data_IF_351802232485
#
_entry.id   IF_351802232485
#
_cell.length_a   1.000
_cell.length_b   1.000
_cell.length_c   1.000
_cell.angle_alpha   90.00
_cell.angle_beta   90.00
_cell.angle_gamma   90.00
#
_symmetry.space_group_name_H-M   'P 1'
#
loop_
_entity.id
_entity.type
_entity.pdbx_description
1 polymer ?
#
# COMPACT_ATOMS: atom_id res chain seq x y z
N UNK A 1 38.51 -17.42 10.39
CA UNK A 1 36.88 -17.35 10.52
C UNK A 1 36.33 -16.55 11.70
N UNK A 2 35.24 -15.43 11.42
CA UNK A 2 34.95 -14.27 12.27
C UNK A 2 34.53 -15.00 13.57
N UNK A 3 35.01 -14.47 14.94
CA UNK A 3 34.76 -14.99 16.24
C UNK A 3 33.43 -14.41 16.82
N UNK A 4 32.49 -14.98 16.93
CA UNK A 4 30.71 -15.33 17.19
C UNK A 4 30.91 -13.81 18.04
N UNK A 5 31.54 -13.72 19.53
CA UNK A 5 31.81 -12.61 20.27
C UNK A 5 31.94 -11.49 19.52
N UNK A 6 32.77 -11.15 18.58
CA UNK A 6 32.62 -10.03 18.18
C UNK A 6 31.70 -9.31 17.12
N UNK A 7 30.75 -10.34 16.17
CA UNK A 7 29.51 -10.42 15.29
C UNK A 7 28.71 -10.34 16.27
N UNK A 8 27.94 -10.63 17.61
CA UNK A 8 27.55 -10.19 18.25
C UNK A 8 27.04 -8.99 19.07
N UNK A 9 28.72 -8.35 19.18
CA UNK A 9 29.12 -6.74 19.27
C UNK A 9 28.49 -6.01 18.65
N UNK A 10 28.78 -5.91 17.47
CA UNK A 10 28.56 -5.47 15.66
C UNK A 10 27.16 -5.72 15.89
N UNK A 11 26.03 -6.41 15.99
CA UNK A 11 25.02 -6.40 16.34
C UNK A 11 24.19 -5.74 17.07
N UNK A 12 24.61 -5.78 18.42
CA UNK A 12 24.32 -4.88 19.45
C UNK A 12 24.39 -3.34 19.18
N UNK A 13 25.44 -3.20 18.63
CA UNK A 13 26.06 -1.57 18.33
C UNK A 13 24.69 -1.59 17.54
N UNK A 14 24.42 -2.17 16.14
CA UNK A 14 23.58 -1.18 15.14
C UNK A 14 22.35 -1.33 15.93
N UNK A 15 21.62 -2.22 16.78
CA UNK A 15 20.32 -2.44 17.61
C UNK A 15 20.65 -0.94 18.29
N UNK A 16 21.43 -0.80 19.28
CA UNK A 16 21.61 1.19 20.15
C UNK A 16 21.08 1.71 18.87
N UNK A 17 22.33 1.99 18.02
CA UNK A 17 22.56 3.02 17.18
C UNK A 17 20.89 3.41 15.99
N UNK A 18 20.46 1.86 15.94
CA UNK A 18 19.26 2.22 14.98
C UNK A 18 17.79 2.35 15.93
N UNK A 19 18.16 2.63 17.60
CA UNK A 19 17.33 2.64 18.29
C UNK A 19 15.80 1.95 18.51
N UNK A 20 16.37 0.07 17.88
CA UNK A 20 15.38 -0.66 17.60
C UNK A 20 15.80 -1.96 18.19
N UNK A 21 15.39 -2.29 19.14
CA UNK A 21 15.47 -3.57 19.83
C UNK A 21 15.55 -4.85 18.85
N UNK A 22 16.65 -5.62 18.83
CA UNK A 22 16.44 -6.78 17.46
C UNK A 22 15.61 -7.68 18.13
N UNK A 23 14.77 -8.14 17.28
CA UNK A 23 14.66 -9.67 18.10
C UNK A 23 15.11 -10.62 17.27
N UNK A 24 15.19 -11.97 18.13
CA UNK A 24 16.01 -13.16 17.56
C UNK A 24 16.21 -13.66 15.83
N UNK A 25 14.76 -13.26 15.05
CA UNK A 25 14.97 -13.56 13.72
C UNK A 25 15.94 -11.96 12.77
N UNK A 26 15.87 -10.97 13.69
CA UNK A 26 16.81 -9.90 13.35
C UNK A 26 18.30 -9.97 13.50
N UNK A 27 18.58 -10.85 14.78
CA UNK A 27 19.82 -11.26 14.88
C UNK A 27 20.87 -12.34 13.98
N UNK A 28 19.98 -12.95 14.17
CA UNK A 28 19.80 -13.95 13.15
C UNK A 28 20.44 -14.16 11.75
N UNK A 29 19.33 -13.05 11.26
CA UNK A 29 19.58 -12.63 9.96
C UNK A 29 20.93 -11.31 9.49
N UNK A 30 21.06 -10.62 10.56
CA UNK A 30 22.26 -9.88 10.49
C UNK A 30 23.12 -11.08 10.48
N UNK A 31 23.42 -11.85 11.36
CA UNK A 31 24.60 -12.64 11.51
C UNK A 31 25.09 -13.67 10.21
N UNK A 32 23.69 -13.95 9.41
CA UNK A 32 23.94 -14.61 8.25
C UNK A 32 24.33 -13.70 7.34
N UNK A 33 23.79 -12.34 7.00
CA UNK A 33 23.97 -11.44 6.14
C UNK A 33 25.37 -10.88 6.08
N UNK A 34 25.97 -10.35 7.41
CA UNK A 34 27.63 -9.72 7.53
C UNK A 34 28.62 -10.83 7.19
N UNK A 35 28.04 -12.40 7.84
CA UNK A 35 29.23 -13.20 6.98
C UNK A 35 29.54 -13.37 5.82
N UNK A 36 28.06 -13.37 4.79
CA UNK A 36 27.49 -13.10 3.44
C UNK A 36 28.55 -12.15 2.63
N UNK A 37 28.44 -11.27 3.21
CA UNK A 37 29.20 -9.83 2.46
C UNK A 37 30.31 -10.52 2.87
N UNK A 38 30.86 -10.73 4.03
CA UNK A 38 32.55 -10.68 3.92
C UNK A 38 32.96 -11.96 2.93
N UNK A 39 32.12 -12.99 2.62
CA UNK A 39 32.30 -14.03 1.62
C UNK A 39 32.38 -13.59 0.15
N UNK A 40 31.61 -12.53 -0.03
CA UNK A 40 31.61 -11.93 -1.05
C UNK A 40 32.61 -11.08 -1.61
N UNK A 41 33.10 -10.40 -0.49
CA UNK A 41 34.37 -8.75 -0.30
C UNK A 41 35.23 -10.10 -0.33
N UNK A 42 35.73 -11.12 -0.08
CA UNK A 42 36.93 -11.99 0.12
C UNK A 42 36.66 -12.79 -1.62
N UNK A 43 35.94 -13.01 -2.32
CA UNK A 43 35.70 -13.27 -4.00
C UNK A 43 35.61 -12.08 -4.90
N UNK A 44 36.06 -10.80 -4.32
CA UNK A 44 36.12 -10.16 -5.38
C UNK A 44 34.61 -9.68 -5.67
N UNK A 45 33.38 -9.66 -5.21
CA UNK A 45 32.70 -9.33 -5.75
C UNK A 45 31.64 -8.25 -4.51
N UNK A 46 31.45 -7.69 -4.77
CA UNK A 46 31.06 -6.59 -4.51
C UNK A 46 29.33 -5.93 -5.18
N UNK A 47 28.28 -5.60 -4.37
CA UNK A 47 27.18 -5.27 -4.71
C UNK A 47 27.46 -4.07 -5.72
N UNK A 48 26.42 -4.15 -6.67
CA UNK A 48 26.67 -2.31 -7.88
C UNK A 48 25.20 -1.59 -7.16
N UNK A 49 25.71 -0.54 -7.52
CA UNK A 49 24.78 0.50 -7.19
C UNK A 49 24.95 1.49 -8.74
N UNK A 50 23.74 1.73 -8.94
CA UNK A 50 23.96 3.36 -10.41
C UNK A 50 24.16 4.36 -9.12
N UNK A 51 23.91 5.35 -9.71
CA UNK A 51 24.60 6.72 -9.09
C UNK A 51 23.03 7.39 -8.59
N UNK A 52 21.92 7.17 -8.94
CA UNK A 52 20.58 7.56 -7.98
C UNK A 52 20.66 6.27 -6.72
N UNK A 53 21.13 5.79 -6.58
CA UNK A 53 21.34 4.78 -5.45
C UNK A 53 22.39 4.80 -4.48
N UNK A 54 23.35 4.97 -5.35
CA UNK A 54 24.48 5.48 -4.42
C UNK A 54 24.01 7.05 -3.61
N UNK A 55 23.82 8.18 -4.39
CA UNK A 55 23.28 9.24 -3.42
C UNK A 55 22.30 9.09 -3.13
N UNK A 56 20.87 8.07 -3.06
CA UNK A 56 20.22 7.89 -2.28
C UNK A 56 20.54 7.26 -0.62
N UNK A 57 21.47 6.21 -0.65
CA UNK A 57 21.85 5.04 0.46
C UNK A 57 22.79 6.40 1.11
N UNK A 58 23.58 7.30 0.87
CA UNK A 58 24.62 8.60 1.04
C UNK A 58 23.88 9.01 2.04
N UNK A 59 22.57 9.57 1.70
CA UNK A 59 21.81 10.69 2.07
C UNK A 59 20.54 9.95 3.16
N UNK A 60 20.66 8.84 3.44
CA UNK A 60 20.11 7.99 4.60
C UNK A 60 20.91 8.22 6.33
N UNK A 61 19.57 8.07 6.57
CA UNK A 61 20.14 8.58 8.39
C UNK A 61 21.12 7.58 9.26
N UNK A 62 20.91 5.93 8.49
CA UNK A 62 22.09 4.91 8.80
C UNK A 62 22.74 5.00 7.90
N UNK A 63 23.45 5.74 6.82
CA UNK A 63 24.56 5.42 6.11
C UNK A 63 26.05 5.66 7.19
N UNK A 64 25.62 6.85 8.52
CA UNK A 64 27.00 7.20 9.31
C UNK A 64 27.29 5.69 9.87
N UNK A 65 26.04 4.69 9.87
CA UNK A 65 26.27 4.05 10.98
C UNK A 65 27.05 2.53 10.12
N UNK A 66 26.50 3.00 9.16
CA UNK A 66 27.14 1.59 7.70
C UNK A 66 28.70 2.19 7.77
N UNK A 67 28.92 3.18 7.62
CA UNK A 67 30.54 3.48 7.54
C UNK A 67 31.23 3.31 8.50
N UNK A 68 30.77 3.40 10.04
CA UNK A 68 30.91 3.08 11.30
C UNK A 68 31.58 1.55 11.47
N UNK A 69 30.38 0.53 10.80
CA UNK A 69 30.83 -0.92 10.74
C UNK A 69 31.42 -1.32 9.37
N UNK A 70 31.63 -0.41 8.38
CA UNK A 70 32.92 -0.33 7.31
C UNK A 70 34.36 -0.38 7.91
N UNK A 71 34.43 0.25 8.91
CA UNK A 71 35.60 0.66 9.65
C UNK A 71 36.15 -0.25 10.16
N UNK A 72 35.19 -0.79 11.02
CA UNK A 72 35.61 -2.02 11.84
C UNK A 72 35.72 -3.31 11.33
N UNK A 73 35.54 -3.58 9.96
CA UNK A 73 35.76 -4.17 8.99
C UNK A 73 36.85 -4.41 8.21
N UNK A 74 37.04 -3.25 7.94
CA UNK A 74 38.42 -2.97 7.73
C UNK A 74 39.46 -2.94 8.53
N UNK A 75 39.46 -2.68 9.57
CA UNK A 75 40.85 -2.90 10.82
C UNK A 75 41.02 -4.53 11.23
N UNK A 76 39.65 -5.58 10.70
CA UNK A 76 40.06 -6.83 10.92
C UNK A 76 40.54 -7.45 9.87
N UNK A 77 40.04 -7.39 8.80
CA UNK A 77 40.02 -8.19 7.34
C UNK A 77 41.37 -7.04 7.29
N UNK A 78 41.86 -6.64 7.33
CA UNK A 78 43.11 -6.08 6.60
C UNK A 78 42.81 -5.52 5.20
N UNK A 79 41.85 -5.49 4.84
CA UNK A 79 41.68 -5.49 3.40
C UNK A 79 40.45 -3.92 2.98
N UNK A 80 40.71 -3.05 2.44
CA UNK A 80 39.85 -1.58 1.96
C UNK A 80 38.55 -2.93 1.82
N UNK A 81 37.01 -2.24 2.37
CA UNK A 81 35.84 -2.59 1.85
C UNK A 81 35.56 -2.02 0.96
N UNK A 82 34.88 -2.77 -0.70
CA UNK A 82 34.26 -1.82 -1.31
C UNK A 82 33.42 -0.36 -0.42
N UNK A 83 33.81 0.79 -1.24
CA UNK A 83 32.58 1.39 -0.81
C UNK A 83 31.44 1.03 -1.07
N UNK A 84 30.70 0.33 -1.90
CA UNK A 84 29.47 0.23 -1.67
C UNK A 84 28.92 -1.09 -1.11
N UNK A 85 29.75 -1.94 -0.41
CA UNK A 85 29.56 -2.60 0.44
C UNK A 85 29.23 -2.35 1.98
N UNK A 86 29.10 -0.89 2.18
CA UNK A 86 28.84 0.40 3.22
C UNK A 86 27.06 0.95 2.58
N UNK A 87 27.55 1.09 1.14
CA UNK A 87 25.76 1.42 0.55
C UNK A 87 24.63 0.58 0.73
N UNK A 88 25.23 -1.04 0.73
CA UNK A 88 24.51 -2.26 0.93
C UNK A 88 24.27 -2.01 2.64
N UNK A 89 24.96 -2.09 3.34
CA UNK A 89 24.80 -2.28 4.44
C UNK A 89 23.88 -0.91 4.91
N UNK A 90 23.91 0.20 4.76
CA UNK A 90 23.07 1.60 4.49
C UNK A 90 21.77 0.99 4.26
N UNK A 91 21.31 0.46 3.01
CA UNK A 91 19.77 -0.26 2.73
C UNK A 91 19.46 -0.92 3.82
N UNK A 92 20.54 -1.58 3.97
CA UNK A 92 20.00 -3.30 4.87
C UNK A 92 18.95 -2.10 6.22
N UNK A 93 20.45 -1.92 6.70
CA UNK A 93 19.63 -0.47 8.13
C UNK A 93 18.30 0.06 7.50
N UNK A 94 18.39 0.81 6.98
CA UNK A 94 16.54 1.51 6.75
C UNK A 94 15.34 0.63 6.29
N UNK A 95 16.47 -0.83 5.35
CA UNK A 95 15.03 -1.63 5.38
C UNK A 95 14.51 -2.36 6.76
N UNK A 96 15.58 -3.05 7.46
CA UNK A 96 15.61 -3.22 9.33
C UNK A 96 14.73 -2.09 10.23
N UNK A 97 15.18 -0.83 10.17
CA UNK A 97 14.57 0.47 10.86
C UNK A 97 13.31 0.61 10.58
N UNK A 98 12.39 0.31 11.80
CA UNK A 98 11.02 0.52 11.58
C UNK A 98 10.60 2.26 11.61
N UNK A 99 10.33 3.33 10.65
CA UNK A 99 10.06 4.81 10.42
C UNK A 99 9.59 4.71 11.29
N UNK A 100 9.61 6.13 12.15
CA UNK A 100 8.97 6.61 12.98
C UNK A 100 8.26 8.17 12.88
N UNK A 101 7.30 8.14 12.88
CA UNK A 101 6.70 9.51 12.07
C UNK A 101 6.91 10.40 13.34
N UNK A 102 6.73 10.13 14.56
CA UNK A 102 7.02 10.94 15.23
C UNK A 102 8.85 11.66 15.62
N UNK A 103 9.59 10.79 16.18
CA UNK A 103 10.67 10.87 15.96
C UNK A 103 11.57 11.16 14.80
N UNK A 104 11.68 10.60 13.72
CA UNK A 104 12.08 10.89 12.66
C UNK A 104 12.44 12.38 12.38
N UNK A 105 13.07 12.99 11.81
CA UNK A 105 14.09 13.86 11.50
C UNK A 105 14.81 14.89 11.42
N UNK A 106 15.47 13.91 9.79
CA UNK A 106 16.30 13.86 9.32
C UNK A 106 15.88 14.88 7.76
N UNK A 107 16.67 15.35 7.29
CA UNK A 107 15.74 16.08 6.21
C UNK A 107 14.99 15.26 4.97
N UNK A 108 15.49 14.15 4.69
CA UNK A 108 14.97 13.07 4.02
C UNK A 108 12.72 13.25 4.70
N UNK A 109 13.43 12.40 6.03
CA UNK A 109 12.22 12.54 6.49
C UNK A 109 11.25 13.59 6.59
N UNK A 110 11.45 14.62 6.84
CA UNK A 110 10.98 16.03 6.69
C UNK A 110 10.56 15.93 5.26
N UNK A 111 11.33 15.76 4.02
CA UNK A 111 10.47 16.04 2.70
C UNK A 111 9.61 14.84 2.63
N UNK A 112 9.67 13.16 2.87
CA UNK A 112 8.60 12.58 2.84
C UNK A 112 7.58 12.95 3.23
N UNK A 113 7.59 13.48 4.68
CA UNK A 113 6.06 13.86 5.49
C UNK A 113 5.87 15.10 4.29
N UNK A 114 6.41 15.91 3.83
CA UNK A 114 5.39 16.45 3.15
C UNK A 114 4.84 16.43 2.07
N UNK A 115 5.64 15.32 1.14
CA UNK A 115 5.14 14.43 0.32
C UNK A 115 3.87 13.51 0.21
N UNK A 116 3.98 13.04 1.79
CA UNK A 116 2.80 12.03 1.89
C UNK A 116 1.57 13.12 2.01
N UNK A 117 2.06 14.30 2.86
CA UNK A 117 0.49 14.84 3.23
C UNK A 117 -0.04 15.62 1.80
N UNK A 118 1.05 15.82 0.62
CA UNK A 118 0.71 16.45 -0.84
C UNK A 118 -0.46 15.08 -0.80
N UNK A 119 0.40 13.71 -0.97
CA UNK A 119 -0.49 12.73 -1.89
C UNK A 119 -2.11 12.53 -1.32
N UNK A 120 -2.50 12.84 0.19
CA UNK A 120 -3.44 12.58 1.39
C UNK A 120 -4.00 13.66 0.59
N UNK A 121 -3.99 14.62 0.44
CA UNK A 121 -4.26 15.78 -0.53
C UNK A 121 -5.09 15.63 -1.91
N UNK A 122 -4.20 15.44 -2.52
CA UNK A 122 -4.53 14.71 -3.62
C UNK A 122 -5.64 14.04 -4.16
N UNK A 123 -5.81 13.16 -2.94
CA UNK A 123 -6.79 11.33 -2.79
C UNK A 123 -7.34 12.21 -2.83
N UNK A 124 -7.71 13.02 -1.55
CA UNK A 124 -8.77 13.81 -0.98
C UNK A 124 -9.62 14.56 -1.99
N UNK A 125 -8.59 15.08 -2.95
CA UNK A 125 -9.75 15.79 -3.74
C UNK A 125 -10.53 15.36 -5.20
N UNK A 126 -9.44 14.18 -5.51
CA UNK A 126 -9.90 13.28 -6.27
C UNK A 126 -11.18 12.21 -6.14
N UNK A 127 -11.02 11.71 -4.55
CA UNK A 127 -12.29 10.91 -4.50
C UNK A 127 -13.39 11.48 -4.00
N UNK A 128 -12.97 13.11 -3.70
CA UNK A 128 -14.32 14.16 -3.19
C UNK A 128 -14.71 13.36 -1.61
N UNK A 129 -13.23 12.97 -1.23
CA UNK A 129 -13.62 12.27 0.44
C UNK A 129 -13.26 12.75 1.53
N UNK A 130 -13.68 12.77 2.87
CA UNK A 130 -12.99 13.24 4.13
C UNK A 130 -12.36 12.03 4.65
N UNK A 131 -11.20 12.18 5.75
CA UNK A 131 -10.43 12.44 6.14
C UNK A 131 -11.31 12.25 7.77
N UNK A 132 -11.44 11.87 8.93
CA UNK A 132 -11.80 12.36 10.14
C UNK A 132 -10.55 12.61 11.31
N UNK A 133 -9.71 10.90 11.03
CA UNK A 133 -8.05 11.15 11.20
C UNK A 133 -7.14 11.64 10.21
N UNK A 134 -7.02 12.45 9.38
CA UNK A 134 -6.44 12.57 8.69
C UNK A 134 -4.80 12.79 9.29
N UNK A 135 -4.58 12.81 9.98
CA UNK A 135 -3.18 12.91 10.59
C UNK A 135 -2.95 11.50 11.05
N UNK A 136 -3.56 10.30 11.69
CA UNK A 136 -3.18 9.01 11.74
C UNK A 136 -2.44 8.47 10.16
N UNK A 137 -3.83 9.09 9.23
CA UNK A 137 -3.39 8.45 7.97
C UNK A 137 -1.91 8.82 7.38
N UNK A 138 -1.66 9.99 7.88
CA UNK A 138 0.00 10.51 7.42
C UNK A 138 0.80 9.94 7.74
N UNK A 139 0.07 9.43 9.59
CA UNK A 139 1.40 8.99 9.81
C UNK A 139 1.43 7.49 9.40
N UNK A 140 0.69 7.03 9.24
CA UNK A 140 0.32 5.25 8.83
C UNK A 140 1.37 5.51 7.30
N UNK A 141 1.03 6.00 5.90
CA UNK A 141 1.21 6.39 5.10
C UNK A 141 2.64 6.54 5.27
N UNK A 142 3.14 7.65 5.75
CA UNK A 142 4.55 7.84 6.46
C UNK A 142 5.53 6.43 6.42
N UNK A 143 5.32 5.81 7.61
CA UNK A 143 5.17 4.51 7.89
C UNK A 143 5.88 3.98 6.48
N UNK A 144 4.69 3.36 5.65
CA UNK A 144 4.74 2.58 4.72
C UNK A 144 5.43 3.20 3.28
N UNK A 145 5.35 4.23 3.01
CA UNK A 145 6.13 4.60 2.06
C UNK A 145 7.43 5.47 2.00
N UNK A 146 8.01 5.27 3.23
CA UNK A 146 9.50 5.39 3.72
C UNK A 146 10.54 4.02 3.56
N UNK A 147 9.42 2.82 3.31
CA UNK A 147 9.64 1.58 3.31
C UNK A 147 9.58 1.04 1.51
N UNK A 148 8.43 1.42 0.98
CA UNK A 148 8.25 0.91 -0.34
C UNK A 148 9.02 2.17 -1.07
N UNK A 149 9.23 2.89 -1.03
CA UNK A 149 10.35 4.28 -1.16
C UNK A 149 11.77 3.33 -1.78
N UNK A 150 12.26 2.90 -0.49
CA UNK A 150 13.92 2.40 -0.46
C UNK A 150 13.46 0.44 -1.11
N UNK A 151 12.35 0.17 -0.90
CA UNK A 151 12.04 -0.92 -2.35
C UNK A 151 12.11 -0.99 -3.49
N UNK A 152 11.01 0.27 -3.72
CA UNK A 152 11.25 0.80 -5.60
C UNK A 152 12.69 0.96 -6.17
N UNK A 153 13.06 2.04 -5.28
CA UNK A 153 14.63 2.38 -5.88
C UNK A 153 15.51 1.32 -6.09
N UNK A 154 15.40 0.59 -5.43
CA UNK A 154 15.99 -0.65 -5.21
C UNK A 154 16.08 -2.04 -5.85
N UNK A 155 14.65 -1.80 -6.44
CA UNK A 155 14.24 -3.44 -7.36
C UNK A 155 13.51 -4.70 -6.12
N UNK A 156 13.50 -4.22 -4.85
CA UNK A 156 13.34 -5.20 -4.59
C UNK A 156 11.72 -5.36 -4.72
N UNK A 157 11.37 -6.67 -4.77
CA UNK A 157 10.49 -6.91 -4.94
C UNK A 157 9.64 -7.40 -3.82
N UNK A 158 7.86 -7.33 -3.56
CA UNK A 158 7.58 -7.54 -2.46
C UNK A 158 6.46 -9.15 -3.18
N UNK A 159 6.41 -9.85 -2.48
CA UNK A 159 5.12 -10.93 -2.34
C UNK A 159 3.89 -10.81 -1.58
N UNK A 160 2.72 -10.09 -2.42
CA UNK A 160 1.68 -9.93 -2.15
C UNK A 160 0.73 -10.45 -2.97
N UNK A 161 -0.20 -11.45 -2.68
CA UNK A 161 -1.70 -12.26 -2.95
C UNK A 161 -2.55 -11.17 -2.91
N UNK A 162 -2.49 -10.50 -2.00
CA UNK A 162 -3.72 -9.42 -2.40
C UNK A 162 -4.41 -8.61 -3.40
N UNK A 163 -3.18 -8.37 -4.14
CA UNK A 163 -3.67 -7.18 -5.55
C UNK A 163 -5.07 -7.50 -6.57
N UNK A 164 -5.34 -8.80 -7.09
CA UNK A 164 -6.12 -9.25 -8.28
C UNK A 164 -7.78 -9.14 -7.16
N UNK A 165 -8.25 -9.37 -6.15
CA UNK A 165 -9.47 -9.46 -5.65
C UNK A 165 -10.00 -8.21 -5.10
N UNK A 166 -8.66 -7.97 -4.65
CA UNK A 166 -8.68 -6.06 -3.70
C UNK A 166 -8.84 -5.34 -5.33
N UNK A 167 -8.50 -5.62 -6.15
CA UNK A 167 -8.18 -4.44 -7.43
C UNK A 167 -9.94 -4.94 -7.84
N UNK A 168 -10.91 -5.90 -7.71
CA UNK A 168 -11.79 -6.04 -8.74
C UNK A 168 -12.92 -5.60 -7.50
N UNK A 169 -12.68 -5.84 -6.56
CA UNK A 169 -13.90 -5.17 -5.58
C UNK A 169 -13.75 -3.87 -5.72
N UNK A 170 -12.78 -2.99 -5.19
CA UNK A 170 -12.39 -1.89 -5.66
C UNK A 170 -11.84 -0.88 -6.30
N UNK A 171 -12.29 -1.29 -7.70
CA UNK A 171 -12.01 -0.72 -8.65
C UNK A 171 -11.08 0.92 -8.62
N UNK A 172 -12.27 1.83 -8.73
CA UNK A 172 -12.01 3.47 -7.99
C UNK A 172 -11.25 3.34 -6.86
N UNK A 173 -10.99 2.61 -6.03
CA UNK A 173 -10.28 3.42 -5.05
C UNK A 173 -8.71 3.03 -5.12
N UNK A 174 -8.14 1.58 -6.19
CA UNK A 174 -7.05 1.48 -6.27
C UNK A 174 -6.72 2.49 -7.90
N UNK A 175 -7.99 2.91 -8.66
CA UNK A 175 -7.72 3.92 -9.68
C UNK A 175 -6.94 4.91 -9.41
N UNK A 176 -8.04 5.59 -7.97
CA UNK A 176 -7.65 7.17 -7.66
C UNK A 176 -6.28 7.04 -6.72
N UNK A 177 -6.21 5.88 -6.00
CA UNK A 177 -4.79 6.11 -4.86
C UNK A 177 -3.73 6.09 -6.14
N UNK A 178 -3.73 5.37 -7.89
CA UNK A 178 -2.65 5.08 -8.50
C UNK A 178 -2.54 6.69 -9.34
N UNK A 179 -4.03 7.49 -9.22
CA UNK A 179 -3.40 8.41 -9.80
C UNK A 179 -3.10 9.79 -8.85
N UNK A 180 -3.57 9.83 -7.39
CA UNK A 180 -2.57 10.38 -6.72
C UNK A 180 -0.89 10.63 -6.13
N UNK A 181 -0.65 8.74 -6.81
CA UNK A 181 0.66 8.49 -6.47
C UNK A 181 1.68 9.06 -7.21
N UNK A 182 0.98 9.28 -9.01
CA UNK A 182 1.55 9.99 -10.01
C UNK A 182 2.68 11.42 -9.65
N UNK A 183 2.61 11.83 -8.85
CA UNK A 183 3.05 13.58 -8.45
C UNK A 183 4.17 12.98 -7.19
N UNK A 184 4.02 12.05 -6.54
CA UNK A 184 5.02 11.37 -5.28
C UNK A 184 5.61 10.68 -6.19
N UNK A 185 5.78 9.49 -7.21
CA UNK A 185 6.55 8.94 -8.07
C UNK A 185 7.36 9.69 -8.56
N UNK A 186 6.94 10.66 -9.64
CA UNK A 186 7.68 12.11 -10.07
C UNK A 186 8.83 12.73 -9.18
N UNK A 187 8.20 12.93 -7.92
CA UNK A 187 9.24 13.65 -7.06
C UNK A 187 10.05 12.85 -6.95
N UNK A 188 10.41 11.60 -6.99
CA UNK A 188 11.04 10.88 -6.29
C UNK A 188 11.85 10.01 -7.09
N UNK A 189 11.39 10.22 -8.72
CA UNK A 189 11.74 9.36 -9.34
C UNK A 189 11.68 7.82 -9.54
N UNK A 190 10.36 7.68 -8.82
CA UNK A 190 10.75 5.91 -9.23
C UNK A 190 8.88 5.86 -9.67
N UNK A 191 9.14 4.54 -9.95
CA UNK A 191 7.42 3.69 -9.96
C UNK A 191 7.15 2.36 -8.88
N UNK A 192 5.73 2.73 -8.17
CA UNK A 192 5.30 1.96 -7.38
C UNK A 192 5.04 0.85 -8.03
N UNK A 193 5.07 -0.68 -7.89
CA UNK A 193 4.00 -1.36 -8.50
C UNK A 193 2.96 -2.24 -8.11
N UNK A 194 2.26 -2.59 -9.01
CA UNK A 194 0.65 -2.70 -8.16
C UNK A 194 0.27 -3.11 -6.83
N UNK A 195 1.44 -3.91 -6.62
CA UNK A 195 1.84 -4.39 -5.27
C UNK A 195 1.78 -3.27 -4.58
N UNK A 196 2.37 -2.44 -3.82
CA UNK A 196 2.78 -1.52 -3.20
C UNK A 196 1.45 -0.22 -3.70
N UNK A 197 1.13 -0.31 -4.68
CA UNK A 197 0.25 0.51 -5.12
C UNK A 197 -1.08 0.42 -4.40
N UNK A 198 -1.29 -1.03 -4.87
CA UNK A 198 -2.56 -1.60 -3.52
C UNK A 198 -2.29 -1.57 -2.36
N UNK A 199 -1.25 -1.67 -1.45
CA UNK A 199 -1.04 -1.76 -0.07
C UNK A 199 -1.16 -0.26 0.34
N UNK A 200 -0.97 1.19 -0.43
CA UNK A 200 -1.38 1.93 -0.16
C UNK A 200 -3.38 2.05 -0.31
N UNK A 201 -4.15 1.31 -1.48
CA UNK A 201 -4.84 1.49 -1.72
C UNK A 201 -5.66 0.94 -0.34
N UNK A 202 -5.16 0.06 0.33
CA UNK A 202 -5.57 -0.46 1.32
C UNK A 202 -5.44 0.08 2.82
N UNK A 203 -4.42 0.89 3.15
CA UNK A 203 -4.26 1.95 3.90
C UNK A 203 -5.71 3.11 3.57
N UNK A 204 -5.73 3.64 2.43
CA UNK A 204 -6.47 4.97 1.87
C UNK A 204 -8.26 4.02 2.67
N UNK A 205 -7.94 3.03 2.08
CA UNK A 205 -9.39 1.92 2.15
C UNK A 205 -9.94 2.16 3.60
N UNK A 206 -9.04 1.44 4.34
CA UNK A 206 -9.37 1.53 5.98
C UNK A 206 -8.97 2.67 6.42
N UNK A 207 -8.88 4.10 6.44
CA UNK A 207 -9.24 5.20 6.81
C UNK A 207 -10.54 5.38 6.32
N UNK A 208 -10.97 5.14 5.21
CA UNK A 208 -12.02 6.07 4.81
C UNK A 208 -13.20 5.02 5.74
N UNK A 209 -13.39 3.94 6.35
CA UNK A 209 -13.93 3.13 7.26
C UNK A 209 -14.14 3.19 8.36
N UNK A 210 -12.91 4.17 8.79
CA UNK A 210 -12.57 4.17 10.35
C UNK A 210 -13.94 4.83 11.17
N UNK A 211 -14.62 5.84 10.48
CA UNK A 211 -15.70 6.55 11.27
C UNK A 211 -17.34 6.22 11.18
N UNK A 212 -17.22 5.83 9.93
CA UNK A 212 -18.45 5.39 9.92
C UNK A 212 -19.15 4.32 10.14
N UNK A 213 -19.99 4.63 11.17
CA UNK A 213 -21.09 3.55 11.27
C UNK A 213 -21.73 3.48 9.88
N UNK A 214 -21.51 3.52 8.60
CA UNK A 214 -22.01 2.95 7.17
C UNK A 214 -22.01 1.65 7.24
N UNK A 215 -23.52 1.53 7.61
CA UNK A 215 -24.38 0.21 7.65
C UNK A 215 -24.11 -0.14 5.94
N UNK A 216 -23.20 -1.45 5.86
CA UNK A 216 -22.78 -1.26 4.33
C UNK A 216 -23.75 -1.58 3.58
N UNK A 217 -24.27 -0.27 2.72
CA UNK A 217 -25.42 -0.38 2.05
C UNK A 217 -25.25 -1.43 1.33
N UNK A 218 -26.52 -2.46 1.42
CA UNK A 218 -26.73 -3.34 1.09
C UNK A 218 -27.53 -3.71 -0.66
N UNK A 219 -26.87 -3.56 -1.58
CA UNK A 219 -27.48 -3.24 -2.94
C UNK A 219 -27.78 -4.75 -3.29
N UNK A 220 -28.95 -5.01 -4.52
CA UNK A 220 -29.43 -6.22 -4.52
C UNK A 220 -28.81 -6.17 -6.21
N UNK A 221 -28.51 -6.69 -6.99
CA UNK A 221 -28.31 -7.30 -8.26
C UNK A 221 -28.95 -8.35 -8.57
N UNK A 222 -30.23 -8.16 -9.63
CA UNK A 222 -30.82 -9.52 -10.30
C UNK A 222 -29.84 -9.98 -11.09
N UNK A 223 -30.13 -11.31 -11.20
CA UNK A 223 -29.48 -12.24 -11.63
C UNK A 223 -30.55 -12.93 -12.75
N UNK A 224 -29.71 -13.66 -13.59
CA UNK A 224 -30.98 -14.33 -14.99
C UNK A 224 -29.87 -14.88 -15.87
N UNK A 225 -29.85 -14.72 -17.17
CA UNK A 225 -29.24 -15.21 -18.04
C UNK A 225 -27.81 -14.74 -18.96
N UNK A 226 -27.52 -13.80 -18.11
CA UNK A 226 -26.43 -12.60 -19.54
C UNK A 226 -25.57 -12.32 -18.10
N UNK A 227 -24.47 -13.51 -17.92
CA UNK A 227 -23.58 -13.26 -16.70
C UNK A 227 -22.62 -11.84 -17.07
N UNK A 228 -22.11 -11.83 -18.55
CA UNK A 228 -21.29 -10.71 -19.03
C UNK A 228 -21.96 -9.43 -18.90
N UNK A 229 -23.09 -9.42 -18.98
CA UNK A 229 -23.64 -7.99 -18.60
C UNK A 229 -24.19 -7.74 -16.96
N UNK A 230 -24.00 -8.16 -16.33
CA UNK A 230 -24.37 -8.85 -14.82
C UNK A 230 -23.23 -8.43 -14.06
N UNK A 231 -21.79 -8.38 -14.50
CA UNK A 231 -20.96 -8.39 -14.15
C UNK A 231 -20.50 -6.91 -14.51
N UNK A 232 -20.56 -6.78 -15.99
CA UNK A 232 -20.35 -5.15 -16.75
C UNK A 232 -21.07 -4.22 -15.70
N UNK A 233 -22.15 -4.48 -15.20
CA UNK A 233 -22.97 -3.42 -14.44
C UNK A 233 -22.57 -3.40 -12.71
N UNK A 234 -22.26 -4.80 -12.16
CA UNK A 234 -21.85 -4.81 -10.77
C UNK A 234 -20.20 -4.03 -10.86
N UNK A 235 -19.29 -3.90 -11.99
CA UNK A 235 -18.67 -3.04 -12.29
C UNK A 235 -18.16 -1.36 -12.33
N UNK A 236 -19.38 -1.35 -12.72
CA UNK A 236 -20.03 0.43 -13.21
C UNK A 236 -20.36 0.55 -11.42
N UNK A 237 -20.98 -0.42 -11.07
CA UNK A 237 -21.58 0.46 -9.47
C UNK A 237 -20.44 0.17 -8.54
N UNK A 238 -19.81 -0.46 -8.23
CA UNK A 238 -18.17 -0.60 -7.62
C UNK A 238 -17.36 0.84 -8.18
N UNK A 239 -17.88 0.93 -9.44
CA UNK A 239 -17.01 2.27 -9.28
C UNK A 239 -17.56 3.75 -9.19
N UNK A 240 -18.71 3.30 -8.78
CA UNK A 240 -19.36 4.54 -8.07
C UNK A 240 -18.86 5.09 -7.00
N UNK A 241 -17.99 4.57 -6.05
CA UNK A 241 -18.28 4.88 -4.87
C UNK A 241 -16.53 4.21 -4.27
N UNK A 242 -15.51 4.69 -3.15
CA UNK A 242 -14.38 4.56 -3.33
C UNK A 242 -14.80 3.22 -1.99
N UNK A 243 -15.95 3.12 -1.58
CA UNK A 243 -15.96 2.65 -0.14
C UNK A 243 -16.41 0.83 -0.42
N UNK A 244 -16.36 0.06 0.42
CA UNK A 244 -16.87 -1.10 0.28
C UNK A 244 -18.54 -1.26 -0.12
N UNK A 245 -18.80 -1.87 -1.18
CA UNK A 245 -19.98 -2.14 -1.90
C UNK A 245 -20.45 -3.79 -1.55
N UNK A 246 -21.65 -4.15 -1.24
CA UNK A 246 -21.98 -4.87 -0.09
C UNK A 246 -23.12 -5.50 -1.24
N UNK A 247 -22.67 -6.03 -2.38
CA UNK A 247 -23.83 -6.32 -3.64
C UNK A 247 -23.95 -7.64 -3.62
N UNK A 248 -25.57 -8.49 -3.67
CA UNK A 248 -25.58 -9.58 -2.83
C UNK A 248 -26.57 -9.84 -4.91
N UNK A 249 -26.05 -11.03 -5.06
CA UNK A 249 -26.64 -11.97 -6.47
C UNK A 249 -28.24 -12.16 -5.90
N UNK A 250 -29.30 -12.40 -6.41
CA UNK A 250 -30.70 -12.69 -6.56
C UNK A 250 -30.99 -13.21 -8.25
N UNK A 251 -31.45 -14.17 -8.42
CA UNK A 251 -31.78 -14.71 -9.33
C UNK A 251 -33.32 -13.81 -9.37
N UNK A 252 -33.52 -13.48 -11.14
CA UNK A 252 -34.63 -12.69 -10.77
C UNK A 252 -36.47 -13.37 -10.88
N UNK A 253 -36.10 -14.74 -10.46
CA UNK A 253 -37.38 -15.33 -10.71
C UNK A 253 -37.55 -15.37 -9.04
N UNK A 254 -36.21 -15.50 -8.17
CA UNK A 254 -36.49 -15.71 -6.76
C UNK A 254 -37.28 -14.85 -6.60
N UNK A 255 -36.83 -13.25 -6.74
CA UNK A 255 -36.76 -12.15 -6.47
C UNK A 255 -38.69 -11.82 -6.59
N UNK A 256 -39.12 -12.22 -7.62
CA UNK A 256 -40.29 -12.33 -7.91
C UNK A 256 -41.00 -12.92 -6.90
N UNK A 257 -40.80 -13.99 -6.64
CA UNK A 257 -41.70 -14.73 -5.39
C UNK A 257 -41.69 -14.37 -4.36
N UNK A 258 -40.55 -14.17 -3.63
CA UNK A 258 -40.03 -14.07 -2.35
C UNK A 258 -39.88 -12.55 -2.23
N UNK A 259 -39.97 -11.64 -2.98
CA UNK A 259 -39.56 -10.14 -2.92
C UNK A 259 -38.14 -9.64 -2.81
N UNK A 260 -37.96 -8.22 -2.29
CA UNK A 260 -36.58 -7.67 -1.38
C UNK A 260 -36.22 -8.56 -0.28
N UNK A 261 -35.03 -8.82 0.08
CA UNK A 261 -34.49 -8.86 1.25
C UNK A 261 -34.60 -7.61 2.05
N UNK A 262 -34.67 -7.84 3.14
CA UNK A 262 -34.35 -6.97 4.42
C UNK A 262 -33.25 -6.42 4.29
N UNK A 263 -33.47 -4.88 4.62
CA UNK A 263 -32.30 -3.99 4.53
C UNK A 263 -31.33 -3.80 3.09
N UNK A 264 -32.16 -3.70 2.09
CA UNK A 264 -32.07 -3.31 0.87
C UNK A 264 -32.03 -1.89 0.68
N UNK A 265 -30.75 -1.28 0.21
CA UNK A 265 -31.19 0.08 0.04
C UNK A 265 -31.12 0.27 -1.71
N UNK A 266 -31.28 -0.51 -2.37
CA UNK A 266 -31.29 -0.45 -3.41
C UNK A 266 -31.15 -2.07 -4.65
N UNK A 267 -32.15 -1.55 -5.64
CA UNK A 267 -32.09 -2.94 -6.56
C UNK A 267 -31.90 -2.64 -7.69
N UNK A 268 -30.81 -3.40 -8.46
CA UNK A 268 -30.45 -2.90 -9.92
C UNK A 268 -30.87 -4.07 -10.65
N UNK A 269 -31.10 -3.81 -11.76
CA UNK A 269 -31.49 -5.23 -12.55
C UNK A 269 -31.00 -4.80 -14.28
N UNK A 270 -30.64 -5.78 -14.86
CA UNK A 270 -30.35 -5.52 -16.56
C UNK A 270 -31.82 -5.79 -17.26
N UNK A 271 -32.67 -7.08 -16.53
CA UNK A 271 -33.90 -7.34 -16.59
C UNK A 271 -35.32 -6.61 -16.87
N UNK A 272 -35.99 -6.13 -17.55
CA UNK A 272 -36.85 -5.93 -17.67
C UNK A 272 -38.31 -6.38 -16.19
N UNK A 273 -38.51 -6.17 -15.19
CA UNK A 273 -38.57 -6.51 -14.16
C UNK A 273 -39.69 -6.15 -13.33
N UNK A 274 -41.23 -6.82 -13.56
CA UNK A 274 -42.17 -6.22 -12.66
C UNK A 274 -42.33 -5.61 -11.65
N UNK A 275 -42.49 -4.59 -10.98
CA UNK A 275 -42.08 -3.83 -9.66
C UNK A 275 -43.33 -4.29 -8.73
N UNK A 276 -42.92 -5.01 -7.77
CA UNK A 276 -43.60 -5.25 -6.74
C UNK A 276 -44.68 -3.88 -5.77
N UNK A 277 -45.42 -4.10 -5.04
CA UNK A 277 -46.17 -2.94 -4.73
C UNK A 277 -45.32 -2.49 -3.76
N UNK A 278 -44.56 -2.97 -2.73
CA UNK A 278 -43.40 -2.08 -2.01
C UNK A 278 -41.87 -2.85 -2.48
N UNK A 279 -41.27 -1.90 -3.10
CA UNK A 279 -39.75 -1.96 -2.91
C UNK A 279 -38.85 -0.94 -2.82
N UNK A 280 -37.69 -1.30 -2.08
CA UNK A 280 -36.57 -0.33 -2.29
C UNK A 280 -36.73 0.35 -3.82
N UNK A 281 -35.76 1.61 -3.76
CA UNK A 281 -35.55 1.85 -5.01
C UNK A 281 -35.17 1.34 -6.41
N UNK A 282 -35.62 0.70 -7.15
CA UNK A 282 -35.42 -0.22 -8.33
C UNK A 282 -34.63 0.94 -9.42
N UNK A 283 -33.35 0.22 -10.22
CA UNK A 283 -33.03 0.88 -11.00
C UNK A 283 -32.62 -0.04 -12.16
N UNK A 284 -33.62 -0.07 -13.67
CA UNK A 284 -33.58 -0.86 -14.69
C UNK A 284 -32.32 -0.30 -15.46
N UNK A 285 -31.12 -1.18 -15.98
CA UNK A 285 -30.18 -1.11 -16.51
C UNK A 285 -29.85 -2.07 -17.46
N UNK A 286 -30.92 -1.46 -18.98
CA UNK A 286 -31.03 -2.49 -19.72
C UNK A 286 -29.23 -2.90 -20.37
N UNK A 287 -28.27 -1.89 -20.64
CA UNK A 287 -26.99 -2.26 -21.62
C UNK A 287 -25.62 -1.70 -20.33
N UNK A 288 -26.19 -0.37 -19.82
CA UNK A 288 -25.18 0.01 -19.02
C UNK A 288 -25.72 1.07 -17.81
N UNK A 289 -25.28 1.30 -17.03
CA UNK A 289 -26.05 2.74 -15.90
C UNK A 289 -25.69 4.16 -16.77
N UNK A 290 -27.40 4.57 -17.16
CA UNK A 290 -27.17 6.18 -17.53
C UNK A 290 -26.23 6.79 -16.41
N UNK A 291 -26.02 7.99 -16.70
CA UNK A 291 -25.37 9.53 -16.17
C UNK A 291 -26.13 9.82 -14.80
N UNK A 292 -27.57 9.89 -15.35
CA UNK A 292 -28.62 10.34 -13.99
C UNK A 292 -28.33 8.81 -13.05
N UNK A 293 -28.44 8.01 -13.59
CA UNK A 293 -28.89 6.47 -12.89
C UNK A 293 -27.77 6.63 -11.90
N UNK A 294 -26.76 6.56 -12.25
CA UNK A 294 -25.11 6.44 -11.46
C UNK A 294 -25.48 8.38 -10.78
N UNK A 295 -25.63 9.15 -11.11
CA UNK A 295 -25.75 9.89 -9.94
C UNK A 295 -26.84 9.49 -8.88
N UNK A 296 -27.58 9.06 -8.94
CA UNK A 296 -28.79 8.46 -8.19
C UNK A 296 -28.37 7.84 -7.25
N UNK A 297 -27.85 7.00 -7.79
CA UNK A 297 -27.32 5.35 -6.96
C UNK A 297 -25.96 5.91 -6.09
N UNK A 298 -25.17 7.08 -6.51
CA UNK A 298 -24.45 7.95 -5.78
C UNK A 298 -25.19 8.52 -4.08
N UNK A 299 -26.14 9.30 -4.56
CA UNK A 299 -26.64 9.33 -3.57
C UNK A 299 -26.58 8.71 -2.58
N UNK A 300 -27.71 8.01 -3.05
CA UNK A 300 -27.87 6.66 -1.89
C UNK A 300 -26.72 6.28 -1.60
N UNK A 301 -25.48 6.07 -1.97
CA UNK A 301 -24.82 5.50 -1.51
C UNK A 301 -23.89 6.38 -0.65
N UNK A 302 -24.28 7.66 -0.65
CA UNK A 302 -23.78 8.42 0.27
C UNK A 302 -24.24 9.42 1.54
N UNK A 303 -25.74 8.97 1.45
CA UNK A 303 -26.71 8.94 2.86
C UNK A 303 -26.75 8.97 4.01
#
# INVERSE_FOLDING_TARGET
MYDDTNLHALINLCSRRLQKPFECRDVQFLRLFLQYCLLQHHAGIAPAFNPLQKQWAQSCAEYPLALEIGRHWQRRVMQNAPPDETLFMALLFSMIRIPDPIHDNHQQDRRLRLAVARLVLRFREMGQVRFSDEQGLNDQLYVHLAQALSRSLFAIGIDNTLPEEFSRLYPRLVRTTRDALAGFESEYGVRFSDEETGLVAVIFGAWLMQENDLHEKQIVLLTGNNGELEAHIEQQLRELTLLPLNIKHVPTQTFQKDGSPRGVALIVTPYATPLPLFSPPLIHADLSLTAHQQQQIRKILES
#
